data_IF_775207109172
#
_entry.id   IF_775207109172
#
_cell.length_a   1.000
_cell.length_b   1.000
_cell.length_c   1.000
_cell.angle_alpha   90.00
_cell.angle_beta   90.00
_cell.angle_gamma   90.00
#
_symmetry.space_group_name_H-M   'P 1'
#
loop_
_entity.id
_entity.type
_entity.pdbx_description
1 polymer ?
#
# COMPACT_ATOMS: atom_id res chain seq x y z
N UNK A 1 20.39 -38.09 31.28
CA UNK A 1 19.57 -37.41 30.54
C UNK A 1 20.36 -36.30 29.74
N UNK A 2 20.24 -36.62 28.07
CA UNK A 2 21.20 -35.78 27.74
C UNK A 2 21.19 -36.19 26.18
N UNK A 3 19.61 -36.79 25.70
CA UNK A 3 19.38 -36.97 23.72
C UNK A 3 18.02 -36.51 23.81
N UNK A 4 17.54 -35.84 23.19
CA UNK A 4 15.99 -35.53 23.01
C UNK A 4 15.63 -33.69 23.47
N UNK A 5 16.20 -32.79 22.94
CA UNK A 5 15.55 -31.66 22.80
C UNK A 5 16.09 -30.79 21.50
N UNK A 6 16.73 -31.55 20.58
CA UNK A 6 17.38 -30.58 19.38
C UNK A 6 16.75 -30.74 17.72
N UNK A 7 15.28 -30.35 18.10
CA UNK A 7 14.03 -30.40 17.23
C UNK A 7 12.42 -29.54 17.50
N UNK A 8 12.92 -27.83 17.76
CA UNK A 8 12.44 -27.43 17.69
C UNK A 8 12.24 -25.86 17.65
N UNK A 9 12.84 -25.50 16.24
CA UNK A 9 12.59 -23.91 16.56
C UNK A 9 12.58 -23.43 14.44
N UNK A 10 12.01 -24.29 13.60
CA UNK A 10 12.53 -23.77 12.07
C UNK A 10 10.84 -23.08 12.20
N UNK A 11 11.13 -21.38 12.34
CA UNK A 11 10.30 -21.01 12.15
C UNK A 11 9.95 -20.08 11.48
N UNK A 12 8.84 -20.49 10.28
CA UNK A 12 8.98 -20.19 9.10
C UNK A 12 8.48 -18.07 8.90
N UNK A 13 10.05 -17.93 7.83
CA UNK A 13 9.27 -16.26 7.97
C UNK A 13 8.07 -16.50 6.43
N UNK A 14 6.87 -16.11 7.11
CA UNK A 14 5.87 -16.29 6.29
C UNK A 14 5.76 -14.53 5.66
N UNK A 15 6.35 -14.47 4.72
CA UNK A 15 6.71 -12.92 3.75
C UNK A 15 5.68 -12.85 3.58
N UNK A 16 4.24 -11.88 3.93
CA UNK A 16 3.61 -11.74 3.13
C UNK A 16 3.59 -10.44 2.22
N UNK A 17 3.61 -11.46 1.18
CA UNK A 17 4.29 -10.29 -0.44
C UNK A 17 2.32 -9.53 -0.59
N UNK A 18 2.64 -8.50 -0.64
CA UNK A 18 1.68 -7.26 -0.80
C UNK A 18 1.38 -7.07 -2.25
N UNK A 19 0.41 -7.31 -3.28
CA UNK A 19 -0.13 -7.31 -4.36
C UNK A 19 0.31 -6.11 -5.11
N UNK A 20 0.70 -5.83 -6.06
CA UNK A 20 0.53 -4.51 -6.59
C UNK A 20 -0.08 -4.43 -7.56
N UNK A 21 -1.01 -3.22 -8.05
CA UNK A 21 -2.06 -2.95 -9.48
C UNK A 21 -1.41 -3.44 -10.47
N UNK A 22 0.17 -2.88 -10.72
CA UNK A 22 1.09 -3.59 -12.03
C UNK A 22 0.94 -5.10 -12.09
N UNK A 23 0.44 -6.55 -10.76
CA UNK A 23 0.56 -7.40 -11.00
C UNK A 23 -0.68 -7.82 -11.27
N UNK A 24 -1.35 -7.06 -11.63
CA UNK A 24 -3.00 -7.90 -12.25
C UNK A 24 -3.30 -7.43 -13.39
N UNK A 25 -3.75 -8.44 -14.39
CA UNK A 25 -3.98 -8.32 -15.63
C UNK A 25 -5.47 -7.98 -16.17
N UNK A 26 -6.32 -7.97 -15.40
CA UNK A 26 -7.76 -7.83 -15.34
C UNK A 26 -8.23 -6.32 -14.08
N UNK A 27 -8.72 -5.76 -14.90
CA UNK A 27 -9.65 -4.54 -14.06
C UNK A 27 -10.82 -4.58 -14.02
N UNK A 28 -11.92 -4.71 -13.41
CA UNK A 28 -13.29 -4.53 -13.14
C UNK A 28 -13.13 -2.92 -13.35
N UNK A 29 -14.42 -2.16 -14.23
CA UNK A 29 -14.61 -0.33 -14.01
C UNK A 29 -16.01 -0.63 -13.73
N UNK A 30 -16.57 -0.25 -13.11
CA UNK A 30 -17.60 -0.69 -12.64
C UNK A 30 -18.98 0.58 -14.07
N UNK A 31 -19.85 0.22 -14.89
CA UNK A 31 -20.52 1.15 -15.44
C UNK A 31 -21.08 2.34 -15.05
N UNK A 32 -21.03 2.57 -13.53
CA UNK A 32 -21.29 3.98 -12.82
C UNK A 32 -20.33 4.16 -11.70
N UNK A 33 -20.19 5.32 -11.64
CA UNK A 33 -19.58 5.43 -10.20
C UNK A 33 -19.94 6.57 -9.43
N UNK A 34 -19.67 7.57 -8.31
CA UNK A 34 -20.81 8.53 -8.10
C UNK A 34 -21.36 9.97 -8.64
N UNK A 35 -22.23 10.24 -8.23
CA UNK A 35 -23.30 11.16 -9.47
C UNK A 35 -22.27 11.97 -10.25
N UNK A 36 -20.87 12.55 -10.04
CA UNK A 36 -19.98 13.55 -10.79
C UNK A 36 -19.04 12.84 -11.22
N UNK A 37 -18.63 12.26 -10.54
CA UNK A 37 -17.76 10.84 -11.84
C UNK A 37 -18.67 9.88 -12.76
N UNK A 38 -19.73 10.13 -13.03
CA UNK A 38 -20.98 9.68 -14.01
C UNK A 38 -20.80 10.95 -15.19
N UNK A 39 -20.14 12.01 -15.14
CA UNK A 39 -20.30 12.82 -15.65
C UNK A 39 -19.34 13.23 -16.89
N UNK A 40 -19.07 13.64 -17.80
CA UNK A 40 -17.84 14.11 -18.27
C UNK A 40 -16.97 13.13 -19.44
N UNK A 41 -17.68 11.82 -19.62
CA UNK A 41 -17.29 10.43 -20.56
C UNK A 41 -16.20 10.22 -19.85
N UNK A 42 -15.90 10.03 -18.57
CA UNK A 42 -14.96 9.69 -17.72
C UNK A 42 -14.34 7.70 -17.27
N UNK A 43 -15.55 7.52 -17.77
CA UNK A 43 -15.98 5.74 -17.87
C UNK A 43 -15.02 5.53 -18.93
N UNK A 44 -15.33 5.69 -20.19
CA UNK A 44 -14.81 5.74 -21.44
C UNK A 44 -13.22 6.24 -21.71
N UNK A 45 -13.11 7.17 -21.04
CA UNK A 45 -11.74 8.09 -20.83
C UNK A 45 -10.95 6.77 -19.87
N UNK A 46 -11.73 6.12 -18.82
CA UNK A 46 -10.87 5.36 -17.81
C UNK A 46 -10.72 4.21 -18.36
N UNK A 47 -11.71 3.45 -19.08
CA UNK A 47 -11.04 2.15 -19.60
C UNK A 47 -10.44 2.18 -21.20
N UNK A 48 -10.19 3.37 -22.05
CA UNK A 48 -9.49 3.53 -22.78
C UNK A 48 -7.66 3.86 -22.07
N UNK A 49 -7.60 4.61 -20.72
CA UNK A 49 -6.45 5.10 -20.35
C UNK A 49 -5.77 3.58 -19.59
N UNK A 50 -6.53 2.23 -19.33
CA UNK A 50 -6.34 1.50 -18.40
C UNK A 50 -5.42 0.45 -19.84
N UNK A 51 -6.36 0.39 -21.07
CA UNK A 51 -6.37 -0.42 -22.27
C UNK A 51 -4.96 0.02 -22.83
N UNK A 52 -4.46 1.21 -22.89
CA UNK A 52 -3.20 1.89 -23.32
C UNK A 52 -1.85 1.35 -22.32
N UNK A 53 -2.40 0.76 -20.88
CA UNK A 53 -1.78 0.05 -20.21
C UNK A 53 -1.16 -1.38 -20.29
N UNK A 54 -2.15 -2.02 -21.24
CA UNK A 54 -1.99 -3.29 -21.18
C UNK A 54 -2.94 -4.12 -19.85
N UNK A 55 -3.80 -3.36 -19.54
CA UNK A 55 -4.97 -4.29 -18.59
C UNK A 55 -6.15 -4.53 -19.10
N UNK A 56 -6.09 -5.37 -19.12
CA UNK A 56 -7.87 -6.29 -19.90
C UNK A 56 -9.04 -5.48 -18.54
N UNK A 57 -9.58 -4.79 -19.61
CA UNK A 57 -10.80 -4.27 -18.62
C UNK A 57 -12.33 -4.67 -19.11
N UNK A 58 -12.82 -4.77 -17.75
CA UNK A 58 -14.35 -5.58 -17.85
C UNK A 58 -15.31 -4.73 -17.19
N UNK A 59 -16.51 -4.43 -17.23
CA UNK A 59 -17.34 -3.88 -17.10
C UNK A 59 -18.43 -4.72 -16.76
N UNK A 60 -18.92 -6.17 -17.20
CA UNK A 60 -19.99 -7.27 -17.16
C UNK A 60 -19.97 -6.87 -15.68
N UNK A 61 -21.08 -7.67 -15.02
CA UNK A 61 -21.53 -7.94 -13.78
C UNK A 61 -20.61 -9.35 -13.56
N UNK A 62 -20.33 -9.65 -11.85
CA UNK A 62 -19.95 -10.84 -11.72
C UNK A 62 -20.46 -12.35 -11.92
N UNK A 63 -21.82 -11.94 -12.13
CA UNK A 63 -22.66 -13.28 -12.76
C UNK A 63 -22.14 -13.90 -14.24
N UNK A 64 -21.88 -12.64 -15.19
CA UNK A 64 -21.30 -12.65 -16.37
C UNK A 64 -19.54 -12.97 -16.64
N UNK A 65 -18.94 -13.04 -15.49
CA UNK A 65 -17.69 -13.47 -16.10
C UNK A 65 -17.40 -14.37 -16.05
N UNK A 66 -16.02 -14.07 -17.12
CA UNK A 66 -15.72 -15.62 -17.95
C UNK A 66 -14.96 -16.44 -16.40
N UNK A 67 -15.45 -17.92 -16.70
CA UNK A 67 -15.07 -19.10 -15.30
C UNK A 67 -13.90 -18.95 -14.95
N UNK A 68 -12.95 -19.22 -15.86
CA UNK A 68 -11.32 -18.95 -14.91
C UNK A 68 -11.17 -17.40 -13.87
N UNK A 69 -12.06 -16.44 -14.03
CA UNK A 69 -11.91 -15.29 -13.31
C UNK A 69 -13.27 -15.09 -12.29
N UNK A 70 -14.41 -16.18 -12.43
CA UNK A 70 -15.33 -16.46 -11.63
C UNK A 70 -14.46 -17.55 -10.34
N UNK A 71 -14.00 -18.19 -10.99
CA UNK A 71 -12.95 -19.10 -10.14
C UNK A 71 -11.77 -18.64 -9.27
N UNK A 72 -11.28 -17.85 -9.48
CA UNK A 72 -10.29 -16.52 -9.23
C UNK A 72 -10.63 -14.88 -9.47
N UNK A 73 -11.74 -14.73 -8.39
CA UNK A 73 -11.85 -13.28 -7.97
C UNK A 73 -10.83 -12.41 -7.52
N UNK A 74 -9.74 -13.18 -7.28
CA UNK A 74 -8.89 -11.93 -6.27
C UNK A 74 -7.37 -11.96 -7.87
N UNK A 75 -8.05 -12.48 -9.20
CA UNK A 75 -6.68 -11.86 -10.10
C UNK A 75 -7.39 -10.43 -10.68
N UNK A 76 -8.44 -10.41 -10.11
CA UNK A 76 -9.33 -8.89 -11.02
C UNK A 76 -9.02 -7.80 -9.89
N UNK A 77 -8.19 -6.81 -9.78
CA UNK A 77 -8.10 -5.39 -9.46
C UNK A 77 -9.66 -5.02 -9.95
N UNK A 78 -10.43 -3.69 -8.69
CA UNK A 78 -11.52 -2.94 -8.91
C UNK A 78 -10.76 -1.80 -9.00
N UNK A 79 -11.09 -0.83 -9.94
CA UNK A 79 -10.76 0.49 -10.21
C UNK A 79 -12.38 1.03 -9.73
N UNK A 80 -12.36 2.40 -9.33
CA UNK A 80 -13.23 3.34 -8.59
C UNK A 80 -12.77 4.69 -8.71
N UNK A 81 -13.68 5.19 -9.55
CA UNK A 81 -13.41 6.83 -9.76
C UNK A 81 -14.11 7.99 -8.32
N UNK A 82 -13.44 8.85 -7.66
CA UNK A 82 -13.76 9.57 -6.68
C UNK A 82 -13.05 10.93 -7.16
N UNK A 83 -14.31 11.93 -6.60
CA UNK A 83 -14.30 13.37 -6.61
C UNK A 83 -13.26 13.95 -5.61
N UNK A 84 -12.60 14.97 -5.93
CA UNK A 84 -11.63 15.40 -4.82
C UNK A 84 -11.54 16.99 -5.06
N UNK A 85 -12.23 17.13 -5.90
CA UNK A 85 -12.36 18.94 -6.13
C UNK A 85 -12.87 20.20 -5.29
N UNK A 86 -12.49 21.20 -5.34
CA UNK A 86 -12.57 22.57 -4.70
C UNK A 86 -13.07 23.47 -5.58
N UNK A 87 -13.62 24.60 -5.18
CA UNK A 87 -14.28 25.76 -5.85
C UNK A 87 -13.10 26.62 -6.62
N UNK A 88 -12.15 25.97 -7.38
CA UNK A 88 -11.34 26.64 -8.18
C UNK A 88 -10.32 25.36 -8.70
N UNK A 89 -10.62 23.86 -8.56
CA UNK A 89 -9.43 23.15 -9.04
C UNK A 89 -10.68 21.79 -9.14
N UNK A 90 -10.61 21.21 -10.44
CA UNK A 90 -11.06 19.73 -10.52
C UNK A 90 -9.58 18.77 -10.11
N UNK A 91 -10.50 17.84 -9.74
CA UNK A 91 -9.45 16.94 -8.95
C UNK A 91 -10.40 15.32 -8.80
N UNK A 92 -9.47 14.20 -9.88
CA UNK A 92 -9.78 13.09 -9.92
C UNK A 92 -8.99 12.39 -9.05
N UNK A 93 -9.53 11.44 -8.19
CA UNK A 93 -8.74 10.34 -7.78
C UNK A 93 -9.31 8.97 -8.10
N UNK A 94 -8.36 7.89 -8.59
CA UNK A 94 -8.45 6.59 -9.32
C UNK A 94 -8.64 5.82 -8.35
N UNK A 95 -8.55 5.13 -7.66
CA UNK A 95 -8.36 4.22 -6.74
C UNK A 95 -8.15 2.85 -7.08
N UNK A 96 -7.38 2.17 -6.83
CA UNK A 96 -7.42 0.90 -7.27
C UNK A 96 -7.71 -0.29 -6.19
N UNK A 97 -8.41 -1.19 -5.68
CA UNK A 97 -8.66 -2.18 -4.75
C UNK A 97 -8.31 -4.06 -5.09
N UNK A 98 -8.36 -4.14 -4.09
CA UNK A 98 -8.02 -5.83 -4.66
C UNK A 98 -9.96 -6.27 -4.25
N UNK A 99 -9.74 -8.05 -4.10
CA UNK A 99 -10.92 -8.83 -4.08
C UNK A 99 -11.40 -8.72 -2.70
N UNK A 100 -10.46 -7.92 -1.79
CA UNK A 100 -11.21 -7.95 -0.49
C UNK A 100 -11.10 -6.42 0.21
N UNK A 101 -11.32 -5.37 -0.93
CA UNK A 101 -11.29 -4.05 -1.15
C UNK A 101 -10.26 -3.29 -0.06
N UNK A 102 -9.21 -3.69 -0.05
CA UNK A 102 -7.72 -3.03 -0.18
C UNK A 102 -7.33 -2.49 -1.19
N UNK A 103 -6.68 -0.71 -0.52
CA UNK A 103 -6.25 -0.52 -1.40
C UNK A 103 -4.73 -0.87 -2.03
N UNK A 104 -4.38 -0.89 -3.64
CA UNK A 104 -3.43 -1.14 -3.97
C UNK A 104 -2.51 -0.34 -4.64
N UNK A 105 -3.40 0.90 -5.24
CA UNK A 105 -3.19 2.10 -5.73
C UNK A 105 -4.06 3.30 -5.39
N UNK A 106 -3.55 4.75 -5.12
CA UNK A 106 -4.23 5.83 -4.91
C UNK A 106 -3.98 6.56 -5.84
N UNK A 107 -4.17 6.97 -6.82
CA UNK A 107 -3.45 7.93 -7.85
C UNK A 107 -4.49 9.49 -7.65
N UNK A 108 -4.29 10.77 -7.88
CA UNK A 108 -4.52 11.85 -8.22
C UNK A 108 -3.81 12.68 -9.18
N UNK A 109 -4.98 13.41 -9.84
CA UNK A 109 -4.92 14.08 -10.67
C UNK A 109 -5.68 15.20 -10.67
N UNK A 110 -5.10 16.34 -11.26
CA UNK A 110 -5.70 17.89 -10.70
C UNK A 110 -5.44 18.41 -12.13
N UNK A 111 -6.72 19.19 -12.68
CA UNK A 111 -6.83 20.44 -13.46
C UNK A 111 -6.67 21.67 -13.16
N UNK A 112 -6.53 22.54 -13.57
CA UNK A 112 -6.50 23.89 -13.47
C UNK A 112 -7.18 24.56 -14.61
N UNK A 113 -7.97 24.20 -15.33
CA UNK A 113 -8.90 24.41 -16.02
C UNK A 113 -10.63 24.26 -15.24
N UNK A 114 -11.09 25.44 -15.18
CA UNK A 114 -12.38 25.85 -14.67
C UNK A 114 -13.66 24.91 -15.22
N UNK A 115 -13.22 24.82 -16.43
CA UNK A 115 -14.81 23.83 -17.06
C UNK A 115 -14.70 22.57 -16.75
N UNK A 116 -15.70 22.18 -16.51
CA UNK A 116 -15.41 20.71 -15.77
C UNK A 116 -15.89 19.61 -16.65
N UNK A 117 -16.64 20.11 -18.08
CA UNK A 117 -16.17 19.12 -19.37
C UNK A 117 -14.91 18.64 -19.80
N UNK A 118 -13.76 19.96 -19.44
CA UNK A 118 -12.32 19.65 -19.83
C UNK A 118 -11.27 19.16 -18.66
N UNK A 119 -11.67 19.75 -17.38
CA UNK A 119 -11.32 19.82 -16.41
C UNK A 119 -11.09 18.78 -15.48
N UNK A 120 -12.40 17.89 -15.61
CA UNK A 120 -12.31 16.09 -15.07
C UNK A 120 -12.00 15.47 -16.25
N UNK A 121 -11.73 15.55 -17.10
CA UNK A 121 -10.87 14.56 -18.25
C UNK A 121 -9.31 14.70 -18.42
N UNK A 122 -8.89 16.26 -18.43
CA UNK A 122 -7.39 16.78 -17.64
C UNK A 122 -7.06 15.85 -16.35
N UNK A 123 -7.91 16.24 -15.22
CA UNK A 123 -7.48 15.56 -14.48
C UNK A 123 -7.59 13.96 -14.18
N UNK A 124 -8.12 13.19 -15.01
CA UNK A 124 -8.15 12.03 -15.34
C UNK A 124 -7.22 11.66 -15.59
N UNK A 125 -6.92 12.31 -17.02
CA UNK A 125 -5.56 11.67 -17.69
C UNK A 125 -4.18 12.05 -17.17
N UNK A 126 -3.96 12.75 -16.14
CA UNK A 126 -3.13 13.49 -15.20
C UNK A 126 -3.03 12.74 -14.28
N UNK A 127 -4.20 11.67 -13.52
CA UNK A 127 -4.13 10.81 -12.84
C UNK A 127 -3.59 8.95 -13.35
N UNK A 128 -4.02 8.96 -14.78
CA UNK A 128 -3.22 8.15 -15.38
C UNK A 128 -1.77 7.99 -15.35
N UNK A 129 -1.54 8.89 -15.38
CA UNK A 129 -0.10 9.13 -15.47
C UNK A 129 1.14 8.45 -14.52
N UNK A 130 0.26 8.11 -13.60
CA UNK A 130 0.95 7.37 -12.42
C UNK A 130 0.69 5.93 -12.48
N UNK A 131 -0.37 5.62 -13.12
CA UNK A 131 -0.75 4.18 -12.92
C UNK A 131 0.16 3.16 -13.66
N UNK A 132 1.26 1.67 -13.16
CA UNK A 132 1.90 1.19 -14.04
C UNK A 132 1.33 0.61 -15.04
N UNK A 133 2.20 0.26 -15.81
CA UNK A 133 1.90 -0.71 -16.58
C UNK A 133 1.60 -2.05 -16.50
N UNK A 134 0.26 -2.89 -16.67
CA UNK A 134 0.08 -3.90 -16.35
C UNK A 134 1.83 -5.30 -16.82
N UNK A 135 2.04 -5.73 -15.56
CA UNK A 135 3.46 -6.48 -15.93
C UNK A 135 2.71 -7.97 -15.09
N UNK A 136 2.08 -8.78 -15.13
CA UNK A 136 1.50 -9.93 -14.70
C UNK A 136 2.53 -11.10 -14.08
N UNK A 137 2.99 -11.18 -13.27
CA UNK A 137 3.89 -12.19 -12.71
C UNK A 137 3.06 -13.70 -12.62
N UNK A 138 3.46 -14.40 -13.63
CA UNK A 138 2.77 -15.90 -13.50
C UNK A 138 2.36 -16.66 -12.21
N UNK A 139 3.42 -16.08 -11.04
CA UNK A 139 2.68 -16.60 -9.69
C UNK A 139 1.31 -16.08 -9.47
N UNK A 140 0.46 -15.05 -9.74
CA UNK A 140 -0.99 -14.89 -9.33
C UNK A 140 -1.97 -16.18 -10.93
N UNK A 141 -1.18 -16.49 -11.85
CA UNK A 141 -2.08 -17.43 -12.73
C UNK A 141 -1.79 -18.76 -11.89
N UNK A 142 -1.58 -19.56 -10.77
CA UNK A 142 -1.32 -20.65 -10.15
C UNK A 142 -1.41 -20.52 -8.63
N UNK A 143 -2.47 -20.13 -8.34
CA UNK A 143 -3.20 -20.86 -7.33
C UNK A 143 -3.73 -22.22 -7.64
N UNK A 144 -2.68 -23.59 -7.68
CA UNK A 144 -2.82 -24.64 -8.65
C UNK A 144 -3.87 -25.79 -7.37
N UNK A 145 -5.57 -25.32 -7.68
CA UNK A 145 -6.56 -25.61 -7.52
C UNK A 145 -6.56 -27.43 -8.25
N UNK A 146 -5.83 -28.47 -7.49
CA UNK A 146 -5.01 -29.64 -8.00
C UNK A 146 -6.65 -30.93 -8.44
N UNK A 147 -6.62 -30.08 -9.41
CA UNK A 147 -8.40 -30.91 -9.81
C UNK A 147 -7.81 -32.81 -10.00
N UNK A 148 -7.98 -33.48 -9.03
CA UNK A 148 -7.99 -34.57 -8.39
C UNK A 148 -9.15 -35.65 -9.31
N UNK A 149 -9.04 -36.43 -10.53
CA UNK A 149 -10.39 -36.87 -10.71
C UNK A 149 -10.96 -38.10 -10.04
N UNK A 150 -11.59 -38.69 -10.16
CA UNK A 150 -12.35 -39.97 -9.16
C UNK A 150 -11.80 -40.19 -7.70
N UNK A 151 -12.57 -41.51 -6.64
CA UNK A 151 -13.44 -42.34 -7.12
C UNK A 151 -15.12 -41.98 -6.22
N UNK A 152 -15.81 -42.22 -6.08
CA UNK A 152 -17.09 -42.91 -5.34
C UNK A 152 -17.20 -44.14 -4.72
N UNK A 153 -17.06 -44.21 -3.32
CA UNK A 153 -17.87 -45.52 -2.55
C UNK A 153 -18.02 -45.09 -1.23
N UNK A 154 -18.89 -45.75 -1.12
CA UNK A 154 -20.17 -45.21 0.40
C UNK A 154 -19.24 -46.51 1.67
N UNK A 155 -18.69 -45.96 2.62
CA UNK A 155 -18.96 -46.67 3.88
C UNK A 155 -18.71 -46.19 5.07
N UNK A 156 -19.12 -46.55 6.34
CA UNK A 156 -19.63 -45.73 7.60
C UNK A 156 -19.20 -47.45 8.46
N UNK A 157 -18.96 -46.09 9.84
CA UNK A 157 -18.90 -46.86 11.34
C UNK A 157 -17.66 -46.38 12.16
N UNK A 158 -17.85 -45.90 13.28
CA UNK A 158 -17.41 -45.60 14.25
C UNK A 158 -15.75 -45.00 14.89
N UNK A 159 -15.16 -44.35 15.10
CA UNK A 159 -15.10 -43.36 17.03
C UNK A 159 -14.40 -44.35 18.02
N UNK A 160 -13.86 -43.52 18.61
CA UNK A 160 -13.08 -43.79 19.83
C UNK A 160 -12.13 -42.41 19.73
N UNK A 161 -11.82 -41.52 21.27
CA UNK A 161 -12.23 -40.98 22.34
C UNK A 161 -10.70 -41.44 23.33
N UNK A 162 -10.00 -40.76 23.80
CA UNK A 162 -9.94 -39.57 24.44
C UNK A 162 -8.27 -38.96 24.65
N UNK A 163 -7.46 -38.10 25.12
CA UNK A 163 -7.91 -37.10 25.77
C UNK A 163 -7.49 -35.53 25.21
N UNK A 164 -7.48 -34.19 25.79
CA UNK A 164 -7.59 -33.45 27.50
C UNK A 164 -5.97 -34.16 27.83
N UNK A 165 -5.38 -32.87 28.04
CA UNK A 165 -5.40 -32.07 28.86
C UNK A 165 -4.32 -30.70 28.97
N UNK A 166 -4.64 -29.19 29.17
CA UNK A 166 -4.04 -28.64 29.15
C UNK A 166 -2.99 -28.18 30.34
N UNK A 167 -2.09 -27.38 30.33
CA UNK A 167 -1.89 -26.17 30.82
C UNK A 167 -0.87 -24.86 30.98
N UNK A 168 -0.89 -23.76 31.08
CA UNK A 168 0.07 -22.75 30.86
C UNK A 168 0.21 -22.20 32.25
N UNK A 169 0.49 -21.35 33.06
CA UNK A 169 1.17 -20.06 31.97
C UNK A 169 2.79 -19.75 33.00
N UNK A 170 3.56 -18.56 32.62
CA UNK A 170 4.09 -17.47 33.84
C UNK A 170 4.84 -16.69 33.04
N UNK A 171 4.83 -15.63 33.75
CA UNK A 171 5.71 -14.28 33.00
C UNK A 171 6.87 -14.06 33.42
N UNK A 172 7.94 -13.44 32.16
CA UNK A 172 8.68 -12.14 33.49
C UNK A 172 9.74 -11.74 31.77
N UNK A 173 10.07 -10.04 32.42
CA UNK A 173 10.13 -9.23 31.38
C UNK A 173 11.81 -9.27 31.32
N UNK A 174 12.72 -8.93 29.95
CA UNK A 174 13.90 -8.37 30.17
C UNK A 174 13.90 -7.79 28.71
N UNK A 175 14.54 -6.36 29.09
CA UNK A 175 15.12 -5.75 28.22
C UNK A 175 16.69 -5.94 26.96
N UNK A 176 16.34 -4.79 26.33
CA UNK A 176 18.03 -4.37 25.83
C UNK A 176 18.66 -4.99 24.17
N UNK A 177 19.15 -4.24 23.53
CA UNK A 177 20.39 -4.69 22.59
C UNK A 177 20.12 -4.78 20.93
N UNK A 178 19.70 -3.73 20.36
CA UNK A 178 20.31 -3.57 18.99
C UNK A 178 21.55 -3.89 18.77
N UNK A 179 21.73 -5.16 17.00
CA UNK A 179 23.06 -5.08 16.81
C UNK A 179 22.35 -4.82 15.58
N UNK A 180 23.74 -4.15 14.37
CA UNK A 180 23.21 -3.67 13.24
C UNK A 180 23.45 -4.49 12.15
N UNK A 181 22.59 -4.31 10.95
CA UNK A 181 23.11 -4.80 9.56
C UNK A 181 23.68 -3.75 8.63
N UNK A 182 24.89 -3.75 8.74
CA UNK A 182 26.14 -2.94 8.07
C UNK A 182 25.28 -2.96 6.12
N UNK A 183 25.13 -2.41 5.55
CA UNK A 183 25.30 -2.23 4.09
C UNK A 183 25.59 -0.47 4.08
N UNK A 184 26.90 -0.48 2.61
CA UNK A 184 27.52 0.60 2.98
C UNK A 184 27.00 1.91 1.88
N UNK A 185 26.08 2.74 3.39
CA UNK A 185 26.31 3.88 2.56
C UNK A 185 26.71 4.63 4.38
N UNK A 186 26.94 5.94 4.26
CA UNK A 186 27.16 6.57 5.95
C UNK A 186 26.05 7.33 5.94
N UNK A 187 25.04 5.94 7.01
CA UNK A 187 23.55 6.35 7.19
C UNK A 187 23.51 7.35 8.28
N UNK A 188 23.18 8.39 8.02
CA UNK A 188 23.00 9.45 8.84
C UNK A 188 22.71 9.47 9.90
N UNK A 189 21.84 8.57 11.15
CA UNK A 189 21.34 8.78 12.44
C UNK A 189 21.16 10.12 12.84
N UNK A 190 19.67 10.50 13.00
CA UNK A 190 19.06 11.30 13.96
C UNK A 190 18.68 11.29 15.21
N UNK A 191 18.10 12.15 16.11
CA UNK A 191 17.21 11.60 17.63
C UNK A 191 17.24 12.94 17.85
N UNK A 192 15.62 12.79 18.69
CA UNK A 192 14.80 14.15 19.01
C UNK A 192 15.05 13.88 20.65
N UNK A 193 15.83 12.73 21.14
CA UNK A 193 16.19 12.35 22.71
C UNK A 193 15.26 11.46 22.73
N UNK A 194 13.96 10.89 22.47
CA UNK A 194 12.94 10.43 22.36
C UNK A 194 13.37 9.10 21.70
N UNK A 195 13.47 9.35 20.24
CA UNK A 195 14.08 8.14 19.45
C UNK A 195 14.98 8.63 18.52
N UNK A 196 15.70 7.48 17.75
CA UNK A 196 16.37 7.42 16.80
C UNK A 196 16.08 6.83 15.87
N UNK A 197 16.44 7.84 14.73
CA UNK A 197 15.83 7.33 13.44
C UNK A 197 16.94 7.53 12.46
N UNK A 198 16.87 6.61 11.27
CA UNK A 198 18.20 7.06 10.22
C UNK A 198 17.29 7.44 8.89
N UNK A 199 18.44 8.32 8.22
CA UNK A 199 17.71 9.01 6.85
C UNK A 199 18.73 8.17 5.88
N UNK A 200 17.49 7.71 5.26
CA UNK A 200 17.34 7.23 3.62
C UNK A 200 17.71 7.63 2.89
N UNK A 201 17.83 8.06 1.58
CA UNK A 201 17.89 9.35 0.71
C UNK A 201 17.26 7.92 -0.17
N UNK A 202 16.27 8.26 -0.74
CA UNK A 202 15.34 7.73 -1.84
C UNK A 202 15.58 8.24 -3.38
N UNK A 203 16.06 9.28 -3.44
CA UNK A 203 16.48 10.23 -4.68
C UNK A 203 15.31 10.73 -5.17
N UNK A 204 16.04 11.64 -6.10
CA UNK A 204 15.01 12.68 -6.78
C UNK A 204 14.26 13.93 -5.54
N UNK A 205 14.83 14.37 -4.74
CA UNK A 205 15.17 15.50 -3.75
C UNK A 205 13.70 14.72 -2.39
N UNK A 206 13.77 13.18 -2.36
CA UNK A 206 13.22 12.34 -1.33
C UNK A 206 14.03 12.01 -0.43
N UNK A 207 13.72 11.69 0.80
CA UNK A 207 14.72 10.74 2.03
C UNK A 207 13.42 10.39 2.91
N UNK A 208 13.64 9.29 3.82
CA UNK A 208 12.24 8.49 5.00
C UNK A 208 13.68 8.97 6.29
N UNK A 209 12.94 9.13 7.25
CA UNK A 209 13.53 8.58 8.61
C UNK A 209 12.82 7.41 8.95
N UNK A 210 13.42 6.44 9.09
CA UNK A 210 13.13 5.09 9.03
C UNK A 210 13.93 4.92 10.98
N UNK A 211 12.73 4.16 11.80
CA UNK A 211 12.78 3.57 13.23
C UNK A 211 13.13 1.99 13.05
N UNK A 212 14.21 1.81 13.89
CA UNK A 212 14.35 -0.04 13.96
C UNK A 212 13.12 -0.42 14.55
N UNK A 213 12.16 0.38 15.13
CA UNK A 213 11.21 -0.46 15.85
C UNK A 213 9.92 -0.66 14.82
N UNK A 214 9.74 0.23 14.10
CA UNK A 214 8.28 0.34 12.91
C UNK A 214 9.31 -0.49 11.46
N UNK A 215 8.17 -1.46 11.09
CA UNK A 215 7.87 -1.05 9.30
C UNK A 215 7.49 -0.32 8.68
N UNK A 216 7.25 0.76 9.08
CA UNK A 216 6.46 2.21 8.37
C UNK A 216 8.04 3.17 8.47
N UNK A 217 8.05 4.24 7.72
CA UNK A 217 9.00 5.29 8.25
C UNK A 217 8.57 6.34 9.00
N UNK A 218 9.01 6.71 10.13
CA UNK A 218 8.16 7.49 11.14
C UNK A 218 8.30 8.66 10.21
N UNK A 219 8.94 9.56 9.19
CA UNK A 219 8.61 10.52 8.16
C UNK A 219 8.99 10.50 6.84
N UNK A 220 8.31 11.00 5.46
CA UNK A 220 8.70 10.97 4.11
C UNK A 220 9.20 12.57 4.36
N UNK A 221 10.18 12.95 3.72
CA UNK A 221 10.47 14.27 3.63
C UNK A 221 10.74 14.21 1.96
N UNK A 222 9.64 15.14 1.22
CA UNK A 222 9.89 15.74 -0.05
C UNK A 222 10.20 16.65 -0.31
N UNK A 223 11.08 17.25 -0.77
CA UNK A 223 11.91 18.23 -1.39
C UNK A 223 11.02 19.25 -2.07
N UNK A 224 10.97 20.67 -1.69
CA UNK A 224 10.29 21.90 -2.48
C UNK A 224 11.05 22.68 -2.97
N UNK A 225 10.96 23.54 -3.61
CA UNK A 225 10.81 24.44 -4.93
C UNK A 225 12.22 25.41 -3.40
N UNK A 226 12.27 24.98 -2.43
CA UNK A 226 13.06 25.98 -1.76
C UNK A 226 14.25 24.77 -1.12
N UNK A 227 15.32 24.83 -1.29
CA UNK A 227 16.37 24.12 -0.93
C UNK A 227 15.89 23.69 0.53
N UNK A 228 16.09 23.11 1.39
CA UNK A 228 16.52 22.58 2.45
C UNK A 228 14.70 22.79 3.04
N UNK A 229 13.67 22.87 2.27
CA UNK A 229 12.87 23.01 3.06
C UNK A 229 11.89 21.85 1.73
N UNK A 230 11.21 20.91 3.11
CA UNK A 230 10.07 19.53 2.61
C UNK A 230 8.74 19.76 3.15
N UNK A 231 8.39 19.22 2.25
CA UNK A 231 7.05 18.39 2.64
C UNK A 231 7.07 17.03 3.53
N UNK A 232 6.44 16.90 4.41
CA UNK A 232 6.62 15.84 5.12
C UNK A 232 5.30 15.19 5.49
N UNK A 233 5.39 14.18 5.20
CA UNK A 233 4.06 13.08 5.49
C UNK A 233 5.11 12.29 6.86
N UNK A 234 3.94 11.88 7.81
CA UNK A 234 4.15 11.64 9.09
C UNK A 234 3.66 9.83 8.93
N UNK A 235 4.25 8.95 9.75
CA UNK A 235 3.44 7.64 9.66
C UNK A 235 2.17 7.17 9.98
N UNK A 236 1.43 8.50 10.84
CA UNK A 236 -0.07 7.91 10.79
C UNK A 236 -0.78 8.83 9.83
N UNK A 237 0.61 9.49 8.51
CA UNK A 237 -0.51 9.72 7.53
C UNK A 237 -0.93 11.44 7.11
N UNK A 238 -0.46 11.92 8.51
CA UNK A 238 -0.87 13.15 8.36
C UNK A 238 0.36 14.18 8.07
N UNK A 239 0.03 15.67 7.31
CA UNK A 239 1.00 16.21 6.14
C UNK A 239 1.84 17.52 7.40
N UNK A 240 2.88 17.42 7.79
CA UNK A 240 3.70 18.30 8.32
C UNK A 240 4.86 19.17 7.48
N UNK A 241 5.09 20.51 7.75
CA UNK A 241 6.32 21.06 7.31
C UNK A 241 7.86 20.70 8.05
N UNK A 242 9.06 20.65 7.01
CA UNK A 242 9.86 20.17 7.81
C UNK A 242 11.12 21.15 6.73
N UNK A 243 12.26 21.25 7.62
CA UNK A 243 13.49 22.45 7.26
C UNK A 243 14.35 21.52 7.52
N UNK A 244 16.07 21.56 6.84
CA UNK A 244 16.71 21.64 7.54
C UNK A 244 17.58 22.80 8.19
N UNK A 245 17.80 22.67 9.26
CA UNK A 245 18.58 23.96 10.04
C UNK A 245 19.82 23.78 10.99
N UNK A 246 20.75 23.89 10.98
CA UNK A 246 22.25 23.68 11.41
C UNK A 246 22.33 22.43 11.73
N UNK A 247 22.63 21.76 10.49
CA UNK A 247 22.58 20.12 10.66
C UNK A 247 21.86 19.64 11.22
N UNK A 248 20.77 19.76 11.89
CA UNK A 248 19.40 19.22 12.57
C UNK A 248 18.48 18.73 10.93
N UNK A 249 17.26 18.10 11.46
CA UNK A 249 15.94 18.01 10.65
C UNK A 249 14.95 18.63 11.78
N UNK A 250 14.13 19.45 11.46
CA UNK A 250 12.67 20.15 11.78
C UNK A 250 11.96 19.39 11.49
N UNK A 251 10.38 19.05 12.47
CA UNK A 251 9.26 18.67 11.69
C UNK A 251 8.30 19.87 12.39
N UNK A 252 7.62 20.50 11.21
CA UNK A 252 6.41 21.21 12.45
C UNK A 252 4.97 20.59 11.75
N UNK A 253 4.66 19.88 13.24
CA UNK A 253 3.35 19.16 12.56
C UNK A 253 2.14 20.29 13.61
N UNK A 254 1.41 20.49 12.08
CA UNK A 254 0.25 21.35 12.81
C UNK A 254 -0.84 20.80 13.60
N UNK A 255 -1.43 21.93 14.68
CA UNK A 255 -2.09 21.60 15.76
C UNK A 255 -3.69 21.49 15.82
N UNK A 256 -4.71 21.65 15.90
CA UNK A 256 -5.80 21.51 16.13
C UNK A 256 -6.32 23.19 16.74
N UNK A 257 -5.56 24.27 16.33
CA UNK A 257 -5.63 25.23 17.43
C UNK A 257 -4.66 26.59 16.28
N UNK A 258 -5.00 26.32 15.39
CA UNK A 258 -3.95 26.96 14.42
C UNK A 258 -2.08 26.96 14.88
N UNK A 259 -1.64 26.00 15.68
CA UNK A 259 -0.60 26.36 16.29
C UNK A 259 0.18 25.22 16.00
N UNK A 260 1.75 24.76 15.87
CA UNK A 260 2.73 24.19 15.86
C UNK A 260 3.62 23.50 16.93
N UNK A 261 3.32 22.51 16.88
CA UNK A 261 4.30 21.39 17.43
C UNK A 261 5.94 21.45 17.00
N UNK A 262 7.28 21.57 16.97
CA UNK A 262 8.33 21.80 16.76
C UNK A 262 8.55 19.96 17.24
N UNK A 263 9.27 19.16 16.77
CA UNK A 263 10.33 18.43 16.60
C UNK A 263 11.49 18.15 16.09
N UNK A 264 12.51 18.70 16.71
CA UNK A 264 14.01 18.84 16.19
C UNK A 264 14.91 17.36 16.44
N UNK A 265 15.16 16.81 15.56
CA UNK A 265 15.89 15.90 15.04
C UNK A 265 17.49 16.26 14.56
N UNK A 266 18.24 16.00 15.66
CA UNK A 266 19.68 16.37 15.85
C UNK A 266 21.09 15.37 15.46
N UNK A 267 21.29 15.85 14.61
CA UNK A 267 22.08 14.33 13.87
C UNK A 267 23.23 13.63 15.21
N UNK A 268 23.60 12.39 15.03
CA UNK A 268 24.32 11.49 15.87
C UNK A 268 25.80 11.27 14.99
#
# INVERSE_FOLDING_TARGET
MKKLLSIFLISSVVTAYGQKISDFQYIYVPKTFEKEMNKYDLNKQLVKGLESKNYKVIQEEKEDWPAELSQNRCSVARANLLDNSSMFRNRVIVKFSDCNDKVLLESKGMSMQKEFETGFPDALEISLRSVPLSNPSQTISIVENTKKPKEEVVAKVEKVKTTETASAPVVTISEVSSSPIATTNKAEVFSNGKISVQKINMGSGQFILASGSSSSPYAVFTETSKQGVYRVKMENGATALGYAENGSLIIEIPQANDTYQKEVFQKK
#
